data_IF_825824911150
#
_entry.id   IF_825824911150
#
_cell.length_a   1.000
_cell.length_b   1.000
_cell.length_c   1.000
_cell.angle_alpha   90.00
_cell.angle_beta   90.00
_cell.angle_gamma   90.00
#
_symmetry.space_group_name_H-M   'P 1'
#
loop_
_entity.id
_entity.type
_entity.pdbx_description
1 polymer ?
#
# COMPACT_ATOMS: atom_id res chain seq x y z
N UNK A 1 8.34 -7.50 2.96
CA UNK A 1 8.44 -5.96 2.49
C UNK A 1 7.48 -5.70 1.27
N UNK A 2 6.75 -6.13 0.40
CA UNK A 2 5.82 -5.80 -0.50
C UNK A 2 4.65 -4.98 0.64
N UNK A 3 4.50 -5.09 2.13
CA UNK A 3 3.24 -4.45 2.43
C UNK A 3 4.41 -3.06 3.02
N UNK A 4 5.41 -2.65 3.35
CA UNK A 4 6.27 -1.57 3.38
C UNK A 4 6.05 -0.49 2.42
N UNK A 5 6.11 -1.05 0.85
CA UNK A 5 6.04 -0.56 -0.47
C UNK A 5 4.43 0.41 -0.56
N UNK A 6 3.86 -0.71 -0.75
CA UNK A 6 2.44 -0.49 -0.59
C UNK A 6 1.82 1.03 0.42
N UNK A 7 2.50 0.77 2.30
CA UNK A 7 2.17 2.06 3.00
C UNK A 7 3.06 3.30 2.26
N UNK A 8 4.51 2.74 2.16
CA UNK A 8 5.03 4.09 1.59
C UNK A 8 4.56 4.95 0.69
N UNK A 9 3.94 4.53 -0.57
CA UNK A 9 2.79 5.13 -1.98
C UNK A 9 2.12 5.97 -1.31
N UNK A 10 1.57 4.84 -0.09
CA UNK A 10 -0.19 5.27 0.25
C UNK A 10 -0.10 6.23 1.31
N UNK A 11 0.17 6.38 2.49
CA UNK A 11 0.71 7.14 3.26
C UNK A 11 0.89 8.69 3.12
N UNK A 12 0.73 9.69 4.10
CA UNK A 12 0.75 10.71 3.36
C UNK A 12 2.12 11.59 3.61
N UNK A 13 3.02 12.13 3.18
CA UNK A 13 4.37 12.47 2.50
C UNK A 13 4.88 12.11 1.39
N UNK A 14 6.26 12.43 1.36
CA UNK A 14 6.92 12.29 0.07
C UNK A 14 7.36 10.93 0.41
N UNK A 15 6.94 10.22 -0.38
CA UNK A 15 8.09 8.54 -0.49
C UNK A 15 9.24 8.73 -1.42
N UNK A 16 10.09 8.36 -0.59
CA UNK A 16 11.82 8.26 -0.83
C UNK A 16 12.10 7.17 -0.57
N UNK A 17 12.67 6.16 -2.07
CA UNK A 17 13.67 5.04 -2.16
C UNK A 17 14.66 5.72 -1.80
N UNK A 18 15.24 4.52 -1.04
CA UNK A 18 16.48 4.22 -1.29
C UNK A 18 17.47 3.12 -2.29
N UNK A 19 18.81 3.61 -3.22
CA UNK A 19 18.74 2.81 -3.94
C UNK A 19 18.47 1.35 -3.80
N UNK A 20 18.37 0.34 -4.45
CA UNK A 20 18.31 -0.99 -4.61
C UNK A 20 16.93 -1.48 -3.81
N UNK A 21 16.39 -1.40 -3.06
CA UNK A 21 15.51 -1.14 -1.90
C UNK A 21 14.10 -1.64 -3.31
N UNK A 22 14.00 -1.09 -4.33
CA UNK A 22 12.97 -1.25 -5.40
C UNK A 22 13.55 -2.69 -6.09
N UNK A 23 14.66 -3.27 -5.96
CA UNK A 23 15.13 -4.50 -6.58
C UNK A 23 15.62 -5.21 -5.47
N UNK A 24 14.86 -5.01 -4.19
CA UNK A 24 15.47 -5.99 -2.95
C UNK A 24 16.45 -6.06 -2.54
N UNK A 25 17.61 -5.06 -2.72
CA UNK A 25 18.96 -5.11 -2.08
C UNK A 25 18.94 -5.38 -0.61
N UNK A 26 19.62 -6.22 -0.07
CA UNK A 26 19.64 -6.75 1.21
C UNK A 26 20.91 -5.82 2.15
N UNK A 27 20.76 -5.03 2.77
CA UNK A 27 21.59 -4.07 3.80
C UNK A 27 21.22 -4.81 5.26
N UNK A 28 22.43 -4.25 5.67
CA UNK A 28 22.57 -4.98 7.01
C UNK A 28 22.57 -2.86 7.77
N UNK A 29 23.58 -3.42 8.70
CA UNK A 29 24.29 -1.93 10.01
C UNK A 29 24.97 -1.82 8.90
N UNK A 30 25.83 0.29 8.66
CA UNK A 30 27.12 0.40 8.20
C UNK A 30 28.06 -0.38 8.53
N UNK A 31 29.05 -0.76 7.87
CA UNK A 31 29.29 -0.28 5.85
C UNK A 31 28.24 -0.94 5.20
N UNK A 32 27.71 -2.12 5.95
CA UNK A 32 27.12 -3.17 4.95
C UNK A 32 25.71 -2.91 3.83
N UNK A 33 25.01 -1.82 4.43
CA UNK A 33 24.30 -1.27 3.74
C UNK A 33 24.40 -0.06 2.64
N UNK A 34 25.53 -0.02 2.24
CA UNK A 34 26.13 0.75 1.22
C UNK A 34 26.49 -0.37 0.24
N UNK A 35 26.08 -1.24 -0.42
CA UNK A 35 26.52 -2.18 -0.87
C UNK A 35 26.16 -2.01 -2.91
N UNK A 36 26.95 -1.68 -3.42
CA UNK A 36 26.95 -2.12 -4.90
C UNK A 36 25.46 -2.28 -5.71
N UNK A 37 24.97 -1.57 -6.65
CA UNK A 37 23.53 -1.95 -6.63
C UNK A 37 23.79 -3.31 -8.01
N UNK A 38 23.12 -3.73 -8.09
CA UNK A 38 23.15 -5.26 -8.50
C UNK A 38 22.61 -4.98 -9.82
N UNK A 39 23.43 -4.73 -10.84
CA UNK A 39 23.12 -4.34 -12.40
C UNK A 39 22.67 -5.90 -12.95
N UNK A 40 23.12 -7.03 -12.40
CA UNK A 40 22.48 -8.25 -13.01
C UNK A 40 21.39 -8.45 -12.42
N UNK A 41 20.20 -8.70 -13.38
CA UNK A 41 18.75 -9.02 -13.48
C UNK A 41 18.69 -9.87 -12.66
N UNK A 42 19.33 -11.36 -12.76
CA UNK A 42 19.31 -12.24 -12.08
C UNK A 42 19.28 -12.33 -10.58
N UNK A 43 19.64 -11.20 -9.84
CA UNK A 43 20.10 -11.02 -8.52
C UNK A 43 18.87 -9.77 -8.02
N UNK A 44 18.07 -9.47 -8.94
CA UNK A 44 17.04 -8.46 -8.88
C UNK A 44 15.91 -9.25 -8.60
N UNK A 45 15.12 -8.51 -7.28
CA UNK A 45 13.60 -8.82 -7.45
C UNK A 45 12.71 -8.20 -8.19
N UNK A 46 12.73 -8.82 -9.72
CA UNK A 46 11.65 -7.90 -10.64
C UNK A 46 10.41 -8.24 -9.87
N UNK A 47 9.47 -9.16 -9.14
CA UNK A 47 8.26 -8.91 -8.73
C UNK A 47 8.23 -7.14 -8.02
N UNK A 48 9.47 -7.63 -6.59
CA UNK A 48 9.00 -6.25 -6.38
C UNK A 48 9.35 -4.66 -7.03
N UNK A 49 10.30 -5.01 -8.06
CA UNK A 49 10.56 -3.99 -8.99
C UNK A 49 8.66 -3.33 -9.43
N UNK A 50 8.75 -4.54 -9.96
CA UNK A 50 7.38 -3.93 -10.73
C UNK A 50 6.20 -3.77 -10.08
N UNK A 51 6.11 -4.30 -8.35
CA UNK A 51 5.49 -3.25 -7.41
C UNK A 51 5.65 -1.70 -7.30
N UNK A 52 7.06 -1.47 -6.89
CA UNK A 52 7.05 -0.21 -7.15
C UNK A 52 6.90 0.40 -8.17
N UNK A 53 6.92 0.26 -9.37
CA UNK A 53 6.41 0.82 -10.78
C UNK A 53 5.04 0.97 -10.32
N UNK A 54 3.76 -0.38 -10.74
CA UNK A 54 2.85 0.16 -10.34
C UNK A 54 2.02 1.43 -9.33
N UNK A 55 2.82 1.19 -7.71
CA UNK A 55 3.02 1.87 -6.74
C UNK A 55 3.20 3.66 -6.91
N UNK A 56 3.97 3.70 -7.96
CA UNK A 56 4.64 4.82 -8.46
C UNK A 56 3.81 5.61 -9.63
N UNK A 57 3.05 4.78 -10.61
CA UNK A 57 1.84 4.95 -11.38
C UNK A 57 0.97 5.72 -10.67
N UNK A 58 0.12 5.09 -10.03
CA UNK A 58 -0.62 5.03 -8.89
C UNK A 58 -1.02 6.07 -8.01
N UNK A 59 0.28 6.38 -7.57
CA UNK A 59 0.34 7.81 -6.58
C UNK A 59 0.18 8.72 -7.91
N UNK A 60 0.77 9.12 -8.85
CA UNK A 60 0.70 9.55 -9.57
C UNK A 60 -0.18 10.40 -10.50
N UNK A 61 -1.18 9.24 -10.55
CA UNK A 61 -2.47 9.32 -11.37
C UNK A 61 -3.22 9.38 -10.23
N UNK A 62 -3.21 9.32 -9.05
CA UNK A 62 -4.38 9.78 -7.53
C UNK A 62 -3.82 11.06 -6.84
N UNK A 63 -4.86 12.01 -6.80
CA UNK A 63 -4.48 13.33 -6.01
C UNK A 63 -4.76 13.44 -4.86
N UNK A 64 -5.22 12.53 -4.50
CA UNK A 64 -6.40 12.03 -3.30
C UNK A 64 -5.04 11.61 -2.50
N UNK A 65 -3.80 10.49 -3.21
CA UNK A 65 -2.37 10.14 -2.36
C UNK A 65 -1.40 11.45 -2.43
N UNK A 66 -1.40 12.11 -3.71
CA UNK A 66 -0.42 12.56 -3.42
C UNK A 66 -0.96 14.13 -2.35
N UNK A 67 -2.04 14.61 -2.39
CA UNK A 67 -2.17 15.99 -1.79
C UNK A 67 -3.46 15.72 -0.66
N UNK A 68 -4.09 14.71 -0.74
CA UNK A 68 -5.47 14.71 0.27
C UNK A 68 -5.46 14.00 1.95
N UNK A 69 -6.35 14.42 2.35
CA UNK A 69 -6.39 13.93 3.89
C UNK A 69 -6.00 12.26 3.93
N UNK A 70 -5.83 11.82 5.33
CA UNK A 70 -5.52 10.76 6.02
C UNK A 70 -6.54 10.25 7.01
N UNK A 71 -7.53 9.41 7.08
CA UNK A 71 -8.38 8.86 7.97
C UNK A 71 -8.21 7.09 8.15
N UNK A 72 -7.63 7.33 9.38
CA UNK A 72 -7.50 5.97 9.72
C UNK A 72 -9.25 5.63 10.29
N UNK A 73 -9.44 4.34 9.81
CA UNK A 73 -10.81 3.68 9.78
C UNK A 73 -10.53 2.05 10.66
N UNK A 74 -9.47 2.00 10.90
CA UNK A 74 -9.17 0.46 11.33
C UNK A 74 -7.71 0.34 11.89
N UNK A 75 -7.33 -0.18 13.03
CA UNK A 75 -5.84 -0.27 13.61
C UNK A 75 -5.78 -1.01 14.55
N UNK A 76 -5.89 -2.37 14.82
CA UNK A 76 -6.09 -3.32 15.83
C UNK A 76 -5.08 -4.54 14.80
N UNK A 77 -4.70 -4.95 16.41
CA UNK A 77 -3.54 -6.23 15.81
C UNK A 77 -2.67 -6.03 14.88
N UNK A 78 -2.60 -6.93 14.13
CA UNK A 78 -1.88 -6.88 12.31
C UNK A 78 -2.62 -6.07 11.46
N UNK A 79 -3.85 -5.66 11.59
CA UNK A 79 -4.26 -4.83 10.43
C UNK A 79 -4.46 -3.37 10.84
N UNK A 80 -3.66 -2.67 9.88
CA UNK A 80 -4.37 -1.24 9.37
C UNK A 80 -5.04 -0.67 8.34
N UNK A 81 -6.32 -0.27 8.73
CA UNK A 81 -7.10 0.82 7.41
C UNK A 81 -7.37 1.72 7.44
N UNK A 82 -6.97 2.44 5.96
CA UNK A 82 -7.20 3.98 6.28
C UNK A 82 -7.76 4.49 4.76
N UNK A 83 -7.79 5.60 4.74
CA UNK A 83 -9.05 6.05 3.48
C UNK A 83 -7.55 7.61 3.60
N UNK A 84 -7.80 8.03 2.10
CA UNK A 84 -7.09 8.93 1.75
C UNK A 84 -8.14 9.74 1.05
N UNK A 85 -8.41 10.59 1.05
CA UNK A 85 -9.52 11.41 0.40
C UNK A 85 -9.12 12.84 0.01
N UNK A 86 -9.44 13.48 -1.11
CA UNK A 86 -9.27 15.02 -1.61
C UNK A 86 -10.57 15.16 -3.09
N UNK A 87 -11.58 16.07 -2.35
CA UNK A 87 -12.62 16.33 -3.11
C UNK A 87 -13.50 14.89 -2.82
N UNK A 88 -13.72 14.58 -4.30
CA UNK A 88 -14.65 13.78 -5.03
C UNK A 88 -13.96 12.14 -4.62
N UNK A 89 -12.86 12.59 -4.68
CA UNK A 89 -11.52 11.26 -4.93
C UNK A 89 -11.36 10.39 -3.70
N UNK A 90 -11.15 9.15 -3.44
CA UNK A 90 -11.36 8.26 -2.35
C UNK A 90 -10.24 7.41 -2.60
N UNK A 91 -9.26 6.40 -2.23
CA UNK A 91 -8.03 5.92 -1.74
C UNK A 91 -8.30 5.22 -0.54
N UNK A 92 -9.12 4.37 -0.50
CA UNK A 92 -8.93 2.99 0.50
C UNK A 92 -7.77 2.00 0.24
N UNK A 93 -7.17 2.20 1.58
CA UNK A 93 -6.24 0.90 1.79
C UNK A 93 -6.06 0.19 2.81
N UNK A 94 -6.15 -1.15 2.62
CA UNK A 94 -6.02 -2.22 4.21
C UNK A 94 -4.14 -3.09 3.82
N UNK A 95 -4.08 -3.13 5.54
CA UNK A 95 -2.72 -3.71 4.93
C UNK A 95 -3.18 -4.45 6.20
N UNK A 96 -2.77 -6.17 5.55
CA UNK A 96 -2.63 -7.31 6.93
C UNK A 96 -1.19 -7.58 6.99
N UNK A 97 -0.46 -7.45 8.02
CA UNK A 97 0.37 -8.61 8.67
C UNK A 97 0.55 -9.63 9.13
N UNK A 98 -0.73 -9.91 9.09
CA UNK A 98 -1.04 -11.28 9.96
C UNK A 98 -1.54 -12.93 9.15
N UNK A 99 -2.33 -12.90 9.90
CA UNK A 99 -3.25 -14.65 9.00
C UNK A 99 -4.59 -13.41 8.63
N UNK A 100 -4.90 -14.44 7.39
CA UNK A 100 -6.05 -14.25 6.61
C UNK A 100 -7.40 -13.61 7.63
N UNK A 101 -8.32 -12.47 7.60
CA UNK A 101 -9.15 -12.50 8.36
C UNK A 101 -10.37 -11.22 7.81
N UNK A 102 -11.29 -11.44 8.55
CA UNK A 102 -12.74 -9.92 8.35
C UNK A 102 -12.28 -9.47 9.32
N UNK A 103 -12.36 -7.81 8.55
CA UNK A 103 -12.84 -6.71 9.20
C UNK A 103 -14.00 -5.87 8.80
N UNK A 104 -15.15 -5.50 10.06
CA UNK A 104 -15.83 -4.88 9.81
C UNK A 104 -16.02 -3.33 10.04
N UNK A 105 -15.47 -2.64 9.18
CA UNK A 105 -15.36 -1.38 9.19
C UNK A 105 -16.56 0.07 9.44
N UNK A 106 -15.79 0.54 10.69
CA UNK A 106 -16.76 1.87 11.07
C UNK A 106 -17.52 2.26 10.08
N UNK A 107 -18.97 2.64 10.53
CA UNK A 107 -19.82 3.88 9.69
C UNK A 107 -18.95 5.08 9.21
N UNK A 108 -18.63 5.45 7.77
CA UNK A 108 -17.73 6.45 7.74
C UNK A 108 -18.37 7.03 6.34
N UNK A 109 -18.78 8.83 6.18
CA UNK A 109 -19.22 9.20 5.11
C UNK A 109 -18.35 9.02 4.11
N UNK A 110 -16.81 8.14 4.18
CA UNK A 110 -16.38 8.49 2.96
C UNK A 110 -16.06 6.91 2.51
N UNK A 111 -16.95 5.65 3.01
CA UNK A 111 -17.37 4.63 2.02
C UNK A 111 -18.42 4.40 1.81
N UNK A 112 -19.72 5.16 2.43
CA UNK A 112 -20.78 5.54 1.73
C UNK A 112 -20.93 5.82 0.23
N UNK A 113 -22.22 5.25 -0.16
CA UNK A 113 -22.38 5.37 -2.08
C UNK A 113 -21.18 5.73 -3.02
N UNK A 114 -19.97 4.49 -2.33
CA UNK A 114 -18.59 4.59 -4.09
C UNK A 114 -18.77 3.24 -4.45
N UNK A 115 -18.09 3.18 -5.38
CA UNK A 115 -17.83 2.42 -5.98
C UNK A 115 -16.28 2.09 -6.10
N UNK A 116 -16.23 1.17 -5.51
CA UNK A 116 -14.53 0.78 -5.17
C UNK A 116 -13.97 -0.43 -6.27
N UNK A 117 -13.12 0.42 -7.00
CA UNK A 117 -12.31 -0.72 -8.01
C UNK A 117 -10.71 -1.08 -7.10
N UNK A 118 -10.28 -2.18 -7.11
CA UNK A 118 -9.52 -2.71 -6.22
C UNK A 118 -7.83 -2.22 -7.76
N UNK A 119 -7.06 -1.94 -6.89
CA UNK A 119 -5.78 -1.06 -8.12
C UNK A 119 -4.65 -1.80 -7.62
N UNK A 120 -4.72 -2.71 -6.71
CA UNK A 120 -3.62 -3.52 -5.93
C UNK A 120 -4.09 -4.23 -5.19
N UNK A 121 -3.33 -5.62 -5.07
CA UNK A 121 -3.81 -6.58 -4.01
C UNK A 121 -5.22 -7.83 -3.96
N UNK A 122 -5.07 -8.53 -3.44
CA UNK A 122 -6.36 -9.53 -3.50
C UNK A 122 -7.36 -9.46 -2.34
N UNK A 123 -7.32 -8.37 -1.91
CA UNK A 123 -8.50 -8.02 -0.49
C UNK A 123 -9.82 -7.66 -1.28
N UNK A 124 -11.25 -8.39 -0.25
CA UNK A 124 -12.15 -7.93 -1.25
C UNK A 124 -13.13 -7.21 -0.07
N UNK A 125 -13.74 -6.02 -0.63
CA UNK A 125 -14.71 -5.20 0.16
C UNK A 125 -16.19 -5.32 -0.19
N UNK A 126 -17.10 -6.28 0.40
CA UNK A 126 -18.45 -6.58 0.49
C UNK A 126 -19.11 -5.50 1.59
N UNK A 127 -20.32 -4.97 1.33
CA UNK A 127 -20.97 -4.65 2.43
C UNK A 127 -20.48 -3.85 3.64
N UNK A 128 -19.18 -3.32 3.47
CA UNK A 128 -18.05 -2.51 4.70
C UNK A 128 -17.32 -3.54 5.18
N UNK A 129 -17.25 -4.89 4.92
CA UNK A 129 -16.63 -6.22 5.55
C UNK A 129 -15.84 -6.18 4.70
N UNK A 130 -14.37 -6.23 4.93
CA UNK A 130 -12.99 -6.41 4.69
C UNK A 130 -12.66 -7.71 4.60
N UNK A 131 -12.50 -8.85 3.53
CA UNK A 131 -11.81 -10.26 3.60
C UNK A 131 -10.68 -9.81 3.11
N UNK A 132 -9.87 -10.06 4.28
CA UNK A 132 -7.94 -9.55 4.03
C UNK A 132 -7.19 -11.09 3.71
N UNK A 133 -6.79 -11.37 2.55
CA UNK A 133 -5.47 -12.54 2.80
C UNK A 133 -4.47 -12.31 3.87
N UNK A 134 -3.89 -13.24 4.18
CA UNK A 134 -2.58 -13.39 5.59
C UNK A 134 -1.47 -12.94 4.56
N UNK A 135 -0.79 -11.55 5.01
CA UNK A 135 -0.08 -11.09 5.14
C UNK A 135 0.08 -10.34 3.57
N UNK A 136 -1.22 -9.47 3.64
CA UNK A 136 -1.84 -9.02 2.32
C UNK A 136 -1.63 -7.47 2.24
N UNK A 137 -1.63 -6.59 0.99
CA UNK A 137 -1.65 -5.02 1.43
C UNK A 137 -2.73 -5.01 -0.18
N UNK A 138 -3.65 -4.35 0.08
CA UNK A 138 -5.01 -3.95 -0.96
C UNK A 138 -5.18 -2.50 -0.91
N UNK A 139 -5.35 -2.43 -2.27
CA UNK A 139 -5.91 -0.67 -2.76
C UNK A 139 -7.03 -0.40 -3.57
N UNK A 140 -8.00 -0.09 -3.15
CA UNK A 140 -9.01 1.00 -4.21
C UNK A 140 -9.25 1.60 -4.04
N UNK A 141 -9.71 2.14 -5.53
CA UNK A 141 -9.99 3.76 -5.60
C UNK A 141 -11.32 3.27 -6.27
N UNK A 142 -12.25 5.15 -6.47
CA UNK A 142 -13.60 5.42 -7.18
C UNK A 142 -13.25 5.58 -8.34
#
# INVERSE_FOLDING_TARGET
LPLAVVWLFTWPGVPCIYYGDEVGLDGKNDPFCRKTFPWQVEKQDTALFALYQRMIALRKKSQALRHGGCQVLYAEDNVVVFVRVLNQQRVLVAINRGEACEVVLPASPFLNAVQWQCKEGHGQLTDGILALPAISATVWMN
#
